data_IF_993901017050
#
_entry.id   IF_993901017050
#
_cell.length_a   1.000
_cell.length_b   1.000
_cell.length_c   1.000
_cell.angle_alpha   90.00
_cell.angle_beta   90.00
_cell.angle_gamma   90.00
#
_symmetry.space_group_name_H-M   'P 1'
#
loop_
_entity.id
_entity.type
_entity.pdbx_description
1 polymer ?
#
# COMPACT_ATOMS: atom_id res chain seq x y z
N UNK A 1 -44.27 -25.65 -42.55
CA UNK A 1 -44.01 -26.90 -41.51
C UNK A 1 -42.88 -27.18 -41.28
N UNK A 2 -43.21 -27.00 -39.85
CA UNK A 2 -41.16 -27.92 -39.43
C UNK A 2 -40.18 -26.75 -38.89
N UNK A 3 -40.43 -26.18 -37.70
CA UNK A 3 -39.83 -25.65 -36.99
C UNK A 3 -38.69 -26.35 -36.17
N UNK A 4 -37.42 -25.50 -36.44
CA UNK A 4 -36.17 -26.86 -35.66
C UNK A 4 -35.69 -25.88 -34.20
N UNK A 5 -36.47 -26.63 -32.94
CA UNK A 5 -36.45 -26.53 -31.58
C UNK A 5 -34.85 -25.71 -31.13
N UNK A 6 -34.60 -24.57 -31.29
CA UNK A 6 -33.58 -24.06 -30.19
C UNK A 6 -33.72 -24.18 -28.89
N UNK A 7 -33.40 -25.62 -28.45
CA UNK A 7 -33.19 -25.81 -26.86
C UNK A 7 -32.08 -25.08 -26.49
N UNK A 8 -32.72 -24.35 -25.88
CA UNK A 8 -31.56 -23.26 -24.50
C UNK A 8 -31.29 -24.36 -23.60
N UNK A 9 -29.72 -24.63 -24.20
CA UNK A 9 -28.95 -25.33 -23.25
C UNK A 9 -28.30 -24.14 -22.15
N UNK A 10 -29.09 -24.12 -21.08
CA UNK A 10 -28.87 -22.93 -20.41
C UNK A 10 -27.49 -23.36 -19.53
N UNK A 11 -26.49 -22.38 -19.91
CA UNK A 11 -25.43 -22.08 -19.04
C UNK A 11 -25.23 -22.11 -17.49
N UNK A 12 -25.54 -22.57 -16.92
CA UNK A 12 -25.29 -22.43 -15.13
C UNK A 12 -23.65 -22.11 -14.86
N UNK A 13 -22.90 -21.33 -14.38
CA UNK A 13 -21.68 -21.07 -14.01
C UNK A 13 -21.78 -22.24 -12.82
N UNK A 14 -20.92 -22.84 -12.80
CA UNK A 14 -19.71 -23.77 -12.01
C UNK A 14 -19.59 -23.09 -10.17
N UNK A 15 -20.12 -23.44 -9.50
CA UNK A 15 -20.15 -22.77 -8.41
C UNK A 15 -18.99 -23.14 -7.56
N UNK A 16 -18.24 -22.32 -6.59
CA UNK A 16 -16.74 -22.30 -6.23
C UNK A 16 -17.06 -23.31 -5.10
N UNK A 17 -16.33 -24.43 -5.51
CA UNK A 17 -16.20 -25.53 -4.00
C UNK A 17 -15.69 -24.97 -2.89
N UNK A 18 -16.11 -24.85 -2.09
CA UNK A 18 -15.57 -24.72 -0.34
C UNK A 18 -14.16 -25.90 0.06
N UNK A 19 -13.52 -24.81 0.67
CA UNK A 19 -12.36 -25.91 0.86
C UNK A 19 -12.55 -26.39 2.26
N UNK A 20 -11.85 -28.06 2.40
CA UNK A 20 -12.51 -29.05 3.66
C UNK A 20 -12.32 -28.20 4.59
N UNK A 21 -12.74 -28.29 5.44
CA UNK A 21 -12.34 -27.84 7.50
C UNK A 21 -11.71 -29.10 7.88
N UNK A 22 -11.08 -29.08 8.46
CA UNK A 22 -10.65 -29.46 9.91
C UNK A 22 -9.29 -30.72 9.67
N UNK A 23 -8.25 -30.98 10.42
CA UNK A 23 -8.02 -30.29 11.45
C UNK A 23 -6.70 -30.88 11.92
N UNK A 24 -6.26 -30.51 12.88
CA UNK A 24 -5.07 -31.17 13.93
C UNK A 24 -3.68 -31.20 13.63
N UNK A 25 -2.47 -30.42 13.56
CA UNK A 25 -1.22 -30.18 14.27
C UNK A 25 -0.91 -31.27 15.32
N UNK A 26 0.08 -32.09 15.21
CA UNK A 26 0.88 -32.44 16.52
C UNK A 26 1.83 -31.24 17.14
N UNK A 27 2.17 -31.37 18.31
CA UNK A 27 3.33 -30.62 19.00
C UNK A 27 4.64 -31.30 18.78
N UNK A 28 5.69 -30.74 19.37
CA UNK A 28 6.85 -30.95 19.74
C UNK A 28 7.37 -30.07 19.91
N UNK A 29 7.62 -29.31 21.83
CA UNK A 29 8.52 -29.04 22.83
C UNK A 29 9.40 -28.23 22.51
N UNK A 30 9.21 -26.72 22.96
CA UNK A 30 10.04 -26.66 24.45
C UNK A 30 10.41 -25.21 24.86
N UNK A 31 9.87 -25.40 25.91
CA UNK A 31 10.82 -24.35 26.89
C UNK A 31 10.72 -22.53 26.68
N UNK A 32 10.25 -21.36 27.20
CA UNK A 32 10.57 -20.89 28.00
C UNK A 32 9.21 -20.06 28.77
N UNK A 33 9.35 -20.45 30.06
CA UNK A 33 8.71 -18.90 30.90
C UNK A 33 9.72 -18.16 31.47
N UNK A 34 8.80 -16.61 31.78
CA UNK A 34 8.72 -16.56 32.90
C UNK A 34 7.73 -15.81 33.80
N UNK A 35 6.88 -16.26 34.69
CA UNK A 35 6.41 -15.56 35.23
C UNK A 35 7.29 -15.18 36.68
N UNK A 36 7.03 -13.61 37.02
CA UNK A 36 7.14 -13.38 38.66
C UNK A 36 9.03 -12.98 39.11
N UNK A 37 8.83 -12.24 39.87
CA UNK A 37 9.66 -11.54 40.63
C UNK A 37 9.26 -9.74 40.92
N UNK A 38 8.13 -9.71 41.62
CA UNK A 38 7.82 -8.89 42.21
C UNK A 38 8.79 -9.00 43.55
N UNK A 39 9.19 -7.85 43.90
CA UNK A 39 9.84 -7.91 45.43
C UNK A 39 11.46 -8.28 46.06
N UNK A 40 12.12 -7.50 45.81
CA UNK A 40 13.51 -7.65 46.32
C UNK A 40 13.35 -6.03 47.13
N UNK A 41 13.02 -5.60 48.08
CA UNK A 41 13.15 -5.22 48.72
C UNK A 41 14.23 -6.07 49.82
N UNK A 42 15.70 -4.90 50.11
CA UNK A 42 16.19 -4.62 51.48
C UNK A 42 17.34 -4.02 51.35
N UNK A 43 17.45 -3.15 52.18
CA UNK A 43 19.09 -3.11 52.88
C UNK A 43 20.02 -2.08 51.79
N UNK A 44 20.68 -1.18 51.86
CA UNK A 44 20.85 -0.68 53.36
C UNK A 44 21.98 0.89 53.61
N UNK A 45 22.27 1.18 54.56
CA UNK A 45 22.24 2.49 55.36
C UNK A 45 23.62 3.51 54.97
N UNK A 46 23.13 5.45 55.51
CA UNK A 46 24.49 6.08 55.18
C UNK A 46 23.88 7.17 55.64
N UNK A 47 23.83 7.56 57.10
CA UNK A 47 23.92 8.67 57.82
C UNK A 47 24.68 9.64 57.75
N UNK A 48 23.98 11.14 57.47
CA UNK A 48 25.04 12.78 57.38
C UNK A 48 24.18 13.50 57.46
N UNK A 49 23.91 13.61 59.11
CA UNK A 49 23.57 15.00 59.14
C UNK A 49 24.66 16.41 58.79
N UNK A 50 24.17 17.61 58.15
CA UNK A 50 22.86 18.72 58.91
C UNK A 50 22.74 20.16 57.81
N UNK A 51 21.98 21.29 58.23
CA UNK A 51 21.48 21.62 57.05
C UNK A 51 22.54 23.03 56.83
N UNK A 52 21.44 23.66 55.41
CA UNK A 52 22.95 25.22 55.45
C UNK A 52 21.45 26.08 54.70
N UNK A 53 21.20 26.78 55.56
CA UNK A 53 20.13 28.17 55.41
C UNK A 53 20.05 28.69 53.51
N UNK A 54 19.07 28.99 53.02
CA UNK A 54 18.89 29.81 51.97
C UNK A 54 19.54 30.96 52.00
N UNK A 55 20.46 31.22 51.12
CA UNK A 55 21.18 32.63 50.40
C UNK A 55 20.91 32.92 49.14
N UNK A 56 19.90 34.09 48.92
CA UNK A 56 19.64 34.75 47.19
C UNK A 56 21.06 34.97 47.28
N UNK A 57 20.81 34.77 46.07
CA UNK A 57 21.99 35.23 44.93
C UNK A 57 21.16 35.56 43.75
N UNK A 58 21.12 36.72 43.33
CA UNK A 58 20.99 37.20 41.94
C UNK A 58 22.21 36.76 41.26
N UNK A 59 22.03 35.97 40.52
CA UNK A 59 22.51 35.65 38.88
C UNK A 59 22.26 36.08 37.84
N UNK A 60 22.11 36.95 37.24
CA UNK A 60 21.97 37.67 35.93
C UNK A 60 21.98 36.17 35.53
N UNK A 61 20.20 36.53 34.58
CA UNK A 61 19.76 35.51 33.48
C UNK A 61 20.36 36.39 32.16
N UNK A 62 21.41 36.10 31.74
CA UNK A 62 21.66 35.55 30.43
C UNK A 62 21.09 34.86 29.95
N UNK A 63 20.24 35.20 28.85
CA UNK A 63 19.90 33.39 28.09
C UNK A 63 20.36 33.16 27.33
N UNK A 64 21.47 32.14 27.44
CA UNK A 64 21.77 31.20 26.47
C UNK A 64 21.34 30.57 25.55
N UNK A 65 20.43 31.26 24.69
CA UNK A 65 19.85 30.34 23.77
C UNK A 65 20.47 29.53 23.32
N UNK A 66 20.20 28.19 24.00
CA UNK A 66 19.97 26.92 23.27
C UNK A 66 19.61 26.68 22.07
N UNK A 67 20.35 25.86 21.00
CA UNK A 67 19.21 26.72 19.42
C UNK A 67 18.71 25.34 19.55
N UNK A 68 16.88 25.68 19.36
CA UNK A 68 16.18 25.04 19.65
C UNK A 68 15.83 23.50 19.32
N UNK A 69 15.81 23.01 20.10
CA UNK A 69 15.65 21.62 19.56
C UNK A 69 14.29 20.89 18.22
N UNK A 70 13.75 21.96 18.35
CA UNK A 70 12.69 22.03 16.82
C UNK A 70 13.28 22.00 15.69
N UNK A 71 13.95 22.92 15.21
CA UNK A 71 14.38 23.16 14.06
C UNK A 71 15.32 22.23 13.23
N UNK A 72 15.84 21.37 14.26
CA UNK A 72 16.57 20.08 13.04
C UNK A 72 15.32 18.97 12.84
N UNK A 73 14.38 19.06 13.78
CA UNK A 73 13.29 17.63 13.50
C UNK A 73 12.39 18.32 12.60
N UNK A 74 12.59 19.90 12.47
CA UNK A 74 11.52 20.01 11.70
C UNK A 74 12.33 20.12 9.95
N UNK A 75 13.08 20.27 9.75
CA UNK A 75 14.69 20.03 8.64
C UNK A 75 14.29 18.67 8.18
N UNK A 76 14.11 17.54 8.69
CA UNK A 76 14.13 16.37 9.28
C UNK A 76 12.72 15.53 8.47
N UNK A 77 11.81 16.43 9.38
CA UNK A 77 10.04 16.34 8.58
C UNK A 77 10.44 16.43 6.77
N UNK A 78 10.65 17.72 6.93
CA UNK A 78 10.72 18.92 5.68
C UNK A 78 11.33 17.62 4.55
N UNK A 79 12.87 17.30 4.80
CA UNK A 79 13.15 15.93 3.77
C UNK A 79 12.84 15.15 3.48
N UNK A 80 11.83 13.99 4.66
CA UNK A 80 11.33 13.41 4.36
C UNK A 80 9.84 13.20 3.65
N UNK A 81 9.24 14.40 3.48
CA UNK A 81 8.21 14.67 3.07
C UNK A 81 8.57 14.76 1.65
N UNK A 82 9.73 15.63 1.71
CA UNK A 82 10.07 16.11 -0.06
C UNK A 82 10.54 14.60 -0.62
N UNK A 83 11.33 13.75 -0.05
CA UNK A 83 11.39 12.05 -0.44
C UNK A 83 10.49 11.56 -1.12
N UNK A 84 9.34 11.47 0.35
CA UNK A 84 8.05 11.09 -0.54
C UNK A 84 7.06 11.51 -1.58
N UNK A 85 7.12 12.91 -1.33
CA UNK A 85 6.80 13.67 -3.10
C UNK A 85 7.06 13.14 -4.02
N UNK A 86 8.84 13.13 -4.17
CA UNK A 86 9.35 12.47 -5.06
C UNK A 86 8.94 11.31 -5.61
N UNK A 87 8.58 10.53 -4.87
CA UNK A 87 8.05 8.73 -5.12
C UNK A 87 6.59 8.98 -5.75
N UNK A 88 6.01 10.21 -4.83
CA UNK A 88 4.81 9.87 -5.26
C UNK A 88 4.46 10.85 -6.66
N UNK A 89 5.31 11.87 -7.19
CA UNK A 89 5.06 11.87 -8.66
C UNK A 89 4.04 11.31 -9.53
N UNK A 90 3.59 12.39 -10.44
CA UNK A 90 2.55 11.81 -10.86
C UNK A 90 3.28 10.71 -12.42
N UNK A 91 4.43 10.61 -12.67
CA UNK A 91 4.81 9.84 -13.58
C UNK A 91 4.80 8.55 -12.85
N UNK A 92 5.25 7.77 -11.58
CA UNK A 92 5.40 7.11 -10.54
C UNK A 92 4.64 6.45 -10.58
N UNK A 93 3.30 7.62 -10.31
CA UNK A 93 2.07 6.31 -9.91
C UNK A 93 1.27 6.03 -10.99
N UNK A 94 1.39 6.85 -12.02
CA UNK A 94 1.21 6.45 -13.45
C UNK A 94 1.97 4.91 -14.09
N UNK A 95 3.50 5.07 -13.47
CA UNK A 95 4.05 3.52 -14.04
C UNK A 95 3.24 2.51 -13.15
N UNK A 96 3.44 3.03 -11.71
CA UNK A 96 2.61 1.36 -10.76
C UNK A 96 1.47 1.13 -11.72
N UNK A 97 0.55 2.20 -12.06
CA UNK A 97 -0.78 1.29 -12.80
C UNK A 97 -0.65 1.17 -14.55
N UNK A 98 0.62 1.49 -14.72
CA UNK A 98 0.41 0.93 -15.85
C UNK A 98 1.13 -0.35 -16.34
N UNK A 99 1.91 -0.68 -15.41
CA UNK A 99 3.05 -1.82 -15.46
C UNK A 99 3.15 -2.62 -14.34
N UNK A 100 2.05 -2.78 -13.67
CA UNK A 100 1.91 -3.08 -12.40
C UNK A 100 2.85 -4.43 -11.53
N UNK A 101 3.38 -5.16 -12.20
CA UNK A 101 3.79 -6.78 -12.14
C UNK A 101 5.66 -6.18 -12.40
N UNK A 102 6.02 -4.86 -12.94
CA UNK A 102 7.45 -4.63 -13.16
C UNK A 102 8.02 -4.44 -12.20
N UNK A 103 9.55 -5.01 -11.47
CA UNK A 103 10.21 -5.02 -10.74
C UNK A 103 10.50 -3.52 -10.10
N UNK A 104 10.07 -2.56 -10.99
CA UNK A 104 10.44 -0.95 -10.33
C UNK A 104 8.97 -1.18 -9.54
N UNK A 105 8.12 -1.11 -10.41
CA UNK A 105 6.60 -1.07 -9.35
C UNK A 105 6.76 -1.55 -8.00
N UNK A 106 7.16 -3.03 -8.02
CA UNK A 106 7.17 -3.79 -6.80
C UNK A 106 7.92 -2.66 -5.91
N UNK A 107 9.13 -2.47 -6.48
CA UNK A 107 10.18 -1.43 -5.53
C UNK A 107 9.91 -0.12 -5.10
N UNK A 108 9.29 0.61 -5.88
CA UNK A 108 8.64 1.79 -5.42
C UNK A 108 7.42 1.63 -4.98
N UNK A 109 6.31 0.79 -5.00
CA UNK A 109 5.43 0.60 -3.85
C UNK A 109 6.14 -0.42 -2.54
N UNK A 110 7.02 -0.59 -2.05
CA UNK A 110 7.80 -1.02 -1.29
C UNK A 110 7.99 0.16 -0.27
N UNK A 111 9.30 0.83 -0.90
CA UNK A 111 9.87 2.24 -0.92
C UNK A 111 8.39 3.24 0.17
N UNK A 112 7.34 3.19 -0.53
CA UNK A 112 6.29 4.00 -0.19
C UNK A 112 5.67 3.47 1.04
N UNK A 113 5.41 2.31 0.69
CA UNK A 113 4.91 1.39 2.10
C UNK A 113 6.30 1.74 3.47
N UNK A 114 7.26 1.72 3.09
CA UNK A 114 8.13 1.89 4.48
C UNK A 114 8.11 3.46 4.69
N UNK A 115 7.74 4.01 3.71
CA UNK A 115 8.26 5.96 3.85
C UNK A 115 6.80 6.01 4.56
N UNK A 116 6.09 5.74 4.59
CA UNK A 116 4.23 6.24 4.67
C UNK A 116 3.56 5.03 5.55
N UNK A 117 4.29 4.73 6.74
CA UNK A 117 3.86 3.71 8.01
C UNK A 117 3.45 4.88 9.01
N UNK A 118 2.89 4.22 10.04
CA UNK A 118 2.16 4.70 11.20
C UNK A 118 3.53 5.45 12.07
N UNK A 119 4.57 5.19 12.17
CA UNK A 119 5.45 5.12 13.17
C UNK A 119 5.87 6.48 12.06
N UNK A 120 6.31 6.77 10.75
CA UNK A 120 7.24 7.84 10.49
C UNK A 120 5.82 8.66 10.19
N UNK A 121 4.50 8.30 10.18
CA UNK A 121 3.64 9.24 10.56
C UNK A 121 3.61 9.72 12.06
N UNK A 122 3.91 8.93 13.07
CA UNK A 122 4.13 9.46 14.51
C UNK A 122 4.97 10.68 14.60
N UNK A 123 6.13 10.15 13.76
CA UNK A 123 7.46 11.67 13.88
C UNK A 123 7.24 12.40 13.13
N UNK A 124 6.26 12.93 11.79
CA UNK A 124 5.78 13.63 10.75
C UNK A 124 4.53 14.57 12.19
N UNK A 125 4.14 14.10 12.56
CA UNK A 125 2.82 14.82 13.51
C UNK A 125 3.82 15.13 14.73
N UNK A 126 5.03 14.94 15.35
CA UNK A 126 5.06 15.16 16.69
C UNK A 126 3.82 15.63 17.78
N UNK A 127 4.33 16.11 18.81
CA UNK A 127 3.43 16.57 19.77
C UNK A 127 2.49 17.35 19.21
N UNK A 128 3.00 18.65 18.18
CA UNK A 128 2.78 19.99 17.89
C UNK A 128 3.03 19.75 15.92
N UNK A 129 2.21 19.46 15.10
CA UNK A 129 2.97 19.51 13.88
C UNK A 129 2.53 20.86 13.20
N UNK A 130 4.20 21.82 12.28
CA UNK A 130 3.94 23.12 12.00
C UNK A 130 2.83 23.01 11.13
N UNK A 131 2.47 24.05 10.78
CA UNK A 131 1.07 24.63 9.78
C UNK A 131 1.73 23.95 7.98
N UNK A 132 2.99 23.75 7.73
CA UNK A 132 3.63 23.52 6.92
C UNK A 132 3.78 22.05 6.27
N UNK A 133 4.18 21.40 7.44
CA UNK A 133 4.30 20.11 7.69
C UNK A 133 2.73 19.23 7.65
N UNK A 134 1.40 20.02 8.14
CA UNK A 134 0.01 19.62 8.02
C UNK A 134 -0.62 19.62 7.09
N UNK A 135 0.35 21.09 6.22
CA UNK A 135 -0.45 21.44 4.96
C UNK A 135 0.06 20.21 3.85
N UNK A 136 1.57 19.93 3.97
CA UNK A 136 2.30 18.64 2.91
C UNK A 136 1.54 17.76 3.33
N UNK A 137 1.56 16.88 4.07
CA UNK A 137 0.74 16.02 4.63
C UNK A 137 -0.93 16.03 3.58
N UNK A 138 -1.66 16.52 4.03
CA UNK A 138 -2.67 16.78 3.47
C UNK A 138 -2.34 16.84 1.69
N UNK A 139 -1.70 17.86 1.12
CA UNK A 139 -1.31 17.67 -0.68
C UNK A 139 -0.70 16.23 -0.76
N UNK A 140 -0.23 15.55 -0.11
CA UNK A 140 0.03 14.41 -0.54
C UNK A 140 -1.08 13.07 -0.32
N UNK A 141 -1.60 13.32 0.62
CA UNK A 141 -3.12 12.41 1.05
C UNK A 141 -3.65 12.75 -0.47
N UNK A 142 -4.22 14.31 -0.66
CA UNK A 142 -5.08 14.69 -1.63
C UNK A 142 -4.51 13.99 -2.89
N UNK A 143 -3.28 13.70 -3.51
CA UNK A 143 -2.51 12.89 -4.48
C UNK A 143 -2.96 11.52 -4.57
N UNK A 144 -2.82 11.13 -3.60
CA UNK A 144 -3.52 9.46 -3.08
C UNK A 144 -4.85 9.15 -3.21
N UNK A 145 -5.69 10.69 -3.16
CA UNK A 145 -7.78 10.25 -2.83
C UNK A 145 -7.93 9.71 -3.98
N UNK A 146 -9.21 8.69 -3.88
CA UNK A 146 -9.90 8.10 -4.19
C UNK A 146 -10.08 8.99 -6.48
N UNK A 147 -10.58 9.89 -5.85
CA UNK A 147 -10.41 11.06 -6.99
C UNK A 147 -9.14 10.87 -8.18
N UNK A 148 -8.24 11.27 -7.84
CA UNK A 148 -6.84 11.26 -7.78
C UNK A 148 -6.37 9.85 -8.76
N UNK A 149 -6.63 8.82 -8.00
CA UNK A 149 -6.03 7.47 -8.28
C UNK A 149 -7.47 6.97 -9.46
N UNK A 150 -8.88 7.26 -9.25
CA UNK A 150 -9.66 6.32 -10.26
C UNK A 150 -9.36 6.77 -11.94
N UNK A 151 -9.10 8.41 -12.13
CA UNK A 151 -8.97 8.68 -13.37
C UNK A 151 -7.40 7.42 -13.90
N UNK A 152 -6.55 7.67 -12.95
CA UNK A 152 -4.64 6.48 -13.52
C UNK A 152 -5.35 4.97 -14.15
N UNK A 153 -6.55 4.97 -13.03
CA UNK A 153 -6.53 3.44 -12.80
C UNK A 153 -7.50 3.20 -13.86
N UNK A 154 -8.95 3.89 -13.94
CA UNK A 154 -9.74 3.58 -15.94
C UNK A 154 -8.78 3.95 -17.22
N UNK A 155 -7.84 4.23 -16.75
CA UNK A 155 -6.80 5.13 -18.05
C UNK A 155 -6.18 3.54 -18.18
N UNK A 156 -5.05 3.32 -17.17
CA UNK A 156 -4.54 1.87 -17.17
C UNK A 156 -5.14 0.87 -17.64
N UNK A 157 -6.39 0.44 -17.42
CA UNK A 157 -7.22 -0.44 -17.50
C UNK A 157 -7.80 -0.23 -18.64
N UNK A 158 -8.37 0.93 -19.10
CA UNK A 158 -9.42 0.97 -20.48
C UNK A 158 -7.67 0.59 -21.66
N UNK A 159 -6.52 1.21 -21.51
CA UNK A 159 -5.58 1.14 -22.25
C UNK A 159 -5.45 -0.55 -22.54
N UNK A 160 -4.73 -1.13 -21.38
CA UNK A 160 -4.57 -2.46 -21.66
C UNK A 160 -5.55 -3.29 -21.91
N UNK A 161 -7.11 -3.35 -21.52
CA UNK A 161 -8.32 -4.07 -22.53
C UNK A 161 -8.20 -3.79 -23.91
N UNK A 162 -8.05 -2.75 -24.16
CA UNK A 162 -7.53 -2.66 -25.58
C UNK A 162 -6.34 -3.09 -26.54
N UNK A 163 -5.50 -2.99 -25.60
CA UNK A 163 -3.89 -4.01 -25.93
C UNK A 163 -4.49 -5.02 -26.25
N UNK A 164 -4.70 -5.72 -25.46
CA UNK A 164 -4.96 -7.20 -25.32
C UNK A 164 -6.79 -7.68 -26.37
N UNK A 165 -7.16 -6.53 -26.48
CA UNK A 165 -8.35 -6.86 -27.90
C UNK A 165 -7.39 -6.95 -29.12
N UNK A 166 -6.45 -5.65 -29.73
CA UNK A 166 -5.99 -5.79 -30.53
C UNK A 166 -5.03 -6.82 -30.49
N UNK A 167 -4.20 -7.80 -29.68
CA UNK A 167 -3.58 -8.72 -29.60
C UNK A 167 -4.46 -9.82 -30.33
N UNK A 168 -5.78 -10.48 -30.03
CA UNK A 168 -6.42 -10.99 -29.67
C UNK A 168 -6.96 -11.24 -31.33
N UNK A 169 -7.13 -9.86 -32.17
CA UNK A 169 -7.44 -9.92 -33.21
C UNK A 169 -6.82 -10.20 -34.51
N UNK A 170 -5.17 -9.57 -33.67
CA UNK A 170 -4.05 -10.08 -34.77
C UNK A 170 -4.01 -11.34 -34.90
N UNK A 171 -4.31 -12.22 -34.43
CA UNK A 171 -4.32 -13.57 -33.99
C UNK A 171 -5.38 -14.74 -34.70
N UNK A 172 -6.27 -13.82 -34.40
CA UNK A 172 -7.59 -14.76 -35.11
C UNK A 172 -7.50 -14.91 -36.06
N UNK A 173 -7.26 -14.53 -37.45
CA UNK A 173 -7.51 -15.12 -38.88
C UNK A 173 -6.32 -16.14 -38.70
N UNK A 174 -5.25 -15.99 -38.04
CA UNK A 174 -3.79 -16.67 -38.50
C UNK A 174 -4.33 -18.26 -37.78
N UNK A 175 -4.96 -18.29 -36.21
CA UNK A 175 -5.43 -19.13 -35.27
C UNK A 175 -7.08 -20.01 -36.60
N UNK A 176 -7.90 -19.36 -36.48
CA UNK A 176 -8.74 -19.99 -38.04
C UNK A 176 -8.48 -20.69 -39.13
N UNK A 177 -7.68 -20.16 -39.76
CA UNK A 177 -6.36 -20.36 -40.80
C UNK A 177 -5.76 -22.06 -39.95
N UNK A 178 -4.84 -21.73 -39.29
CA UNK A 178 -4.41 -22.92 -38.66
C UNK A 178 -5.08 -24.11 -38.34
N UNK A 179 -6.86 -24.40 -37.77
CA UNK A 179 -7.61 -25.01 -37.38
C UNK A 179 -8.21 -25.36 -39.35
N UNK A 180 -8.05 -24.35 -40.00
CA UNK A 180 -8.69 -24.68 -41.46
C UNK A 180 -8.03 -26.12 -42.14
N UNK A 181 -6.53 -25.52 -42.12
CA UNK A 181 -5.36 -26.84 -42.69
C UNK A 181 -5.15 -27.19 -42.05
N UNK A 182 -5.35 -27.69 -40.59
CA UNK A 182 -4.88 -28.75 -39.98
C UNK A 182 -5.53 -30.25 -40.64
N UNK A 183 -4.48 -30.98 -40.89
CA UNK A 183 -5.17 -32.55 -41.08
C UNK A 183 -5.98 -33.19 -40.19
N UNK A 184 -7.47 -33.56 -40.55
CA UNK A 184 -7.92 -34.25 -39.52
C UNK A 184 -7.93 -35.42 -38.80
N UNK A 185 -6.45 -35.95 -38.71
CA UNK A 185 -6.03 -36.33 -36.89
C UNK A 185 -5.43 -35.75 -36.30
N UNK A 186 -5.22 -34.09 -36.88
CA UNK A 186 -4.34 -33.54 -36.26
C UNK A 186 -5.28 -32.39 -35.52
N UNK A 187 -6.32 -31.92 -36.23
CA UNK A 187 -6.87 -31.01 -36.19
C UNK A 187 -7.63 -30.69 -34.95
N UNK A 188 -7.78 -31.66 -33.53
CA UNK A 188 -8.49 -32.15 -32.18
C UNK A 188 -6.61 -31.11 -31.87
N UNK A 189 -5.97 -31.22 -31.35
CA UNK A 189 -4.53 -31.72 -31.17
C UNK A 189 -4.37 -29.90 -31.19
N UNK A 190 -4.23 -29.48 -32.57
CA UNK A 190 -4.62 -27.72 -32.92
C UNK A 190 -5.21 -27.23 -32.22
N UNK A 191 -6.62 -27.56 -32.14
CA UNK A 191 -7.66 -26.89 -31.61
C UNK A 191 -7.53 -26.61 -30.16
N UNK A 192 -7.32 -27.76 -29.35
CA UNK A 192 -6.90 -27.78 -27.81
C UNK A 192 -5.50 -26.89 -27.51
N UNK A 193 -4.63 -27.17 -28.12
CA UNK A 193 -3.19 -26.05 -28.52
C UNK A 193 -3.61 -24.91 -28.18
N UNK A 194 -5.13 -24.34 -29.23
CA UNK A 194 -4.98 -23.02 -29.42
C UNK A 194 -6.19 -22.74 -28.03
N UNK A 195 -6.92 -23.82 -27.75
CA UNK A 195 -7.76 -23.12 -26.51
C UNK A 195 -6.65 -23.28 -24.95
N UNK A 196 -5.81 -23.74 -25.00
CA UNK A 196 -5.00 -23.91 -23.87
C UNK A 196 -4.24 -22.41 -23.74
N UNK A 197 -3.53 -22.03 -25.10
CA UNK A 197 -3.15 -20.76 -25.16
C UNK A 197 -3.89 -19.34 -24.63
N UNK A 198 -5.22 -19.34 -25.25
CA UNK A 198 -6.18 -18.37 -25.02
C UNK A 198 -6.28 -18.66 -23.29
N UNK A 199 -6.75 -19.87 -22.88
CA UNK A 199 -6.59 -20.09 -21.54
C UNK A 199 -5.40 -19.19 -20.62
N UNK A 200 -4.85 -19.53 -20.91
CA UNK A 200 -3.62 -18.92 -20.37
C UNK A 200 -2.84 -17.60 -20.46
N UNK A 201 -3.28 -16.85 -21.62
CA UNK A 201 -3.79 -15.14 -22.19
C UNK A 201 -4.97 -14.86 -20.61
N UNK A 202 -6.29 -15.55 -21.07
CA UNK A 202 -7.56 -14.80 -20.25
C UNK A 202 -6.88 -15.04 -18.86
N UNK A 203 -5.99 -16.31 -18.38
CA UNK A 203 -5.61 -16.01 -16.93
C UNK A 203 -4.70 -14.92 -16.60
N UNK A 204 -3.44 -14.59 -17.12
CA UNK A 204 -2.84 -13.63 -17.50
C UNK A 204 -3.36 -12.34 -17.12
N UNK A 205 -4.33 -12.17 -18.19
CA UNK A 205 -4.86 -10.81 -18.12
C UNK A 205 -5.89 -10.44 -17.31
N UNK A 206 -6.48 -11.28 -16.33
CA UNK A 206 -7.36 -11.62 -15.01
C UNK A 206 -5.79 -10.98 -13.88
N UNK A 207 -4.77 -11.72 -13.89
CA UNK A 207 -3.98 -11.29 -13.01
C UNK A 207 -3.25 -9.89 -13.03
N UNK A 208 -3.11 -9.62 -14.29
CA UNK A 208 -2.84 -8.27 -14.37
C UNK A 208 -3.96 -7.17 -14.08
N UNK A 209 -5.06 -7.14 -14.18
CA UNK A 209 -5.92 -6.59 -14.13
C UNK A 209 -5.99 -6.49 -12.79
N UNK A 210 -5.35 -7.66 -11.70
CA UNK A 210 -5.82 -7.76 -10.27
C UNK A 210 -4.62 -6.91 -9.75
N UNK A 211 -3.64 -6.84 -10.22
CA UNK A 211 -2.57 -6.03 -9.77
C UNK A 211 -2.54 -4.85 -9.85
N UNK A 212 -3.13 -3.99 -11.25
CA UNK A 212 -3.57 -2.64 -11.37
C UNK A 212 -4.51 -2.38 -10.25
N UNK A 213 -5.52 -3.05 -9.72
CA UNK A 213 -6.45 -2.72 -8.53
C UNK A 213 -5.56 -2.90 -7.38
N UNK A 214 -5.07 -4.31 -7.13
CA UNK A 214 -4.23 -3.92 -5.84
C UNK A 214 -3.05 -2.35 -5.51
N UNK A 215 -2.51 -1.91 -6.47
CA UNK A 215 -1.95 -1.09 -7.11
C UNK A 215 -2.24 0.18 -6.58
N UNK A 216 -3.74 0.43 -7.25
CA UNK A 216 -4.41 1.38 -6.94
C UNK A 216 -4.89 1.41 -5.68
N UNK A 217 -5.78 0.39 -5.24
CA UNK A 217 -5.89 0.53 -3.17
C UNK A 217 -5.00 0.43 -2.92
N UNK A 218 -3.64 -0.02 -2.76
CA UNK A 218 -2.40 0.18 -1.77
C UNK A 218 -2.11 2.03 -1.97
N UNK A 219 -2.00 2.90 -3.15
CA UNK A 219 -2.05 4.21 -3.00
C UNK A 219 -3.25 4.79 -2.18
N UNK A 220 -4.40 4.32 -2.67
CA UNK A 220 -5.55 4.93 -1.85
C UNK A 220 -5.44 4.89 -0.49
N UNK A 221 -4.80 3.57 0.32
CA UNK A 221 -4.86 3.24 1.63
C UNK A 221 -3.67 4.06 2.28
N UNK A 222 -2.45 4.29 1.40
CA UNK A 222 -1.39 5.24 2.04
C UNK A 222 -1.85 6.59 2.24
N UNK A 223 -3.08 7.12 0.68
CA UNK A 223 -3.19 8.38 1.06
C UNK A 223 -4.17 8.83 2.54
N UNK A 224 -4.93 7.43 2.95
CA UNK A 224 -5.70 7.46 3.99
C UNK A 224 -5.09 7.60 5.51
N UNK A 225 -3.75 7.25 5.43
CA UNK A 225 -2.48 6.84 6.28
C UNK A 225 -2.32 8.63 6.46
N UNK A 226 -1.84 9.27 5.20
CA UNK A 226 -1.61 11.07 5.28
C UNK A 226 -2.62 11.59 5.60
N UNK A 227 -3.51 11.55 5.02
CA UNK A 227 -5.03 12.55 5.64
C UNK A 227 -5.67 12.05 7.19
N UNK A 228 -5.00 10.82 8.05
CA UNK A 228 -5.28 10.67 8.89
C UNK A 228 -4.48 11.60 10.03
N UNK A 229 -3.32 11.85 9.48
CA UNK A 229 -2.24 11.98 9.85
C UNK A 229 -2.10 14.26 9.86
N UNK A 230 -2.79 14.39 9.14
CA UNK A 230 -2.89 15.98 9.12
C UNK A 230 -3.99 16.41 10.06
N UNK A 231 -3.65 17.31 11.09
CA UNK A 231 -5.04 17.84 11.99
C UNK A 231 -5.78 18.86 10.65
N UNK A 232 -6.99 18.67 11.70
CA UNK A 232 -7.97 19.47 11.39
C UNK A 232 -7.80 21.20 11.58
N UNK A 233 -7.69 21.97 10.28
CA UNK A 233 -7.40 23.30 10.24
C UNK A 233 -7.97 23.76 11.55
N UNK A 234 -9.49 23.69 11.61
CA UNK A 234 -10.64 24.24 12.67
C UNK A 234 -9.78 24.34 14.28
N UNK A 235 -8.97 23.10 14.52
CA UNK A 235 -8.32 22.75 15.46
C UNK A 235 -7.42 23.16 15.86
N UNK A 236 -6.17 23.92 15.00
CA UNK A 236 -5.42 25.03 14.84
C UNK A 236 -5.74 26.29 15.06
N UNK A 237 -6.85 26.72 15.10
CA UNK A 237 -7.00 28.17 15.25
C UNK A 237 -7.98 28.65 16.51
N UNK A 238 -8.46 27.23 17.28
CA UNK A 238 -8.87 27.38 18.51
C UNK A 238 -7.65 27.07 19.57
N UNK A 239 -6.76 27.05 19.72
CA UNK A 239 -5.60 27.12 21.16
C UNK A 239 -4.53 28.73 20.31
N UNK A 240 -5.11 29.49 19.57
CA UNK A 240 -4.16 30.53 19.08
C UNK A 240 -5.33 31.89 19.98
N UNK A 241 -6.41 31.47 20.48
CA UNK A 241 -7.28 32.44 20.71
C UNK A 241 -7.45 32.80 22.52
#
# INVERSE_FOLDING_TARGET
MSSINTGLNTYRPLQPSEPPQGSTTPSGASTKNPQSLSAMLDSGPGWGNQPVKPSSVKASTTPASDPAPDAKSEQESNQRLSGIRNMLSEQNIKALLKDPESPAASELLSQLKDSINKDTIGMLRGASPSAQTSKALRDLGARLSESAISKGLNESMGAYVKSIERKYEAERFDNSLKLALADPESAWNTAISQWDRSQGAILASQAHVRHIKENAHTLRSLGALLNRAAPDQTAIDKTAR
#
